data_IF_441898592209
#
_entry.id   IF_441898592209
#
_cell.length_a   1.000
_cell.length_b   1.000
_cell.length_c   1.000
_cell.angle_alpha   90.00
_cell.angle_beta   90.00
_cell.angle_gamma   90.00
#
_symmetry.space_group_name_H-M   'P 1'
#
loop_
_entity.id
_entity.type
_entity.pdbx_description
1 polymer ?
#
# COMPACT_ATOMS: atom_id res chain seq x y z
N UNK A 1 -26.89 -4.28 10.53
CA UNK A 1 -26.78 -2.42 10.82
C UNK A 1 -25.04 -1.88 10.24
N UNK A 2 -25.88 -1.06 9.48
CA UNK A 2 -24.05 -0.29 9.03
C UNK A 2 -23.96 0.88 9.85
N UNK A 3 -23.27 0.81 10.80
CA UNK A 3 -22.34 1.96 11.32
C UNK A 3 -21.77 3.11 10.81
N UNK A 4 -22.44 4.15 10.92
CA UNK A 4 -21.42 5.41 10.06
C UNK A 4 -20.82 5.61 11.10
N UNK A 5 -19.64 5.51 10.78
CA UNK A 5 -18.54 6.21 11.09
C UNK A 5 -18.59 7.81 11.64
N UNK A 6 -17.94 8.71 12.57
CA UNK A 6 -18.21 10.09 12.49
C UNK A 6 -17.43 10.74 11.70
N UNK A 7 -18.02 11.56 11.19
CA UNK A 7 -17.21 12.41 10.13
C UNK A 7 -16.24 12.97 11.09
N UNK A 8 -15.01 13.30 11.01
CA UNK A 8 -14.04 14.11 11.71
C UNK A 8 -14.61 15.56 11.93
N UNK A 9 -14.16 16.30 12.89
CA UNK A 9 -14.41 17.60 13.38
C UNK A 9 -13.66 18.45 12.15
N UNK A 10 -14.87 18.96 11.20
CA UNK A 10 -14.10 20.28 10.12
C UNK A 10 -14.57 19.24 8.75
N UNK A 11 -14.39 17.98 8.74
CA UNK A 11 -14.44 17.63 7.87
C UNK A 11 -16.10 17.62 6.84
N UNK A 12 -16.13 18.03 5.49
CA UNK A 12 -17.57 18.49 5.13
C UNK A 12 -18.20 17.01 4.88
N UNK A 13 -19.57 16.95 4.68
CA UNK A 13 -19.90 15.78 4.76
C UNK A 13 -19.80 15.38 3.33
N UNK A 14 -20.04 14.66 2.30
CA UNK A 14 -20.09 14.56 0.82
C UNK A 14 -21.38 14.82 0.48
N UNK A 15 -22.08 15.10 -0.69
CA UNK A 15 -22.89 15.34 -0.74
C UNK A 15 -23.41 14.39 -1.06
N UNK A 16 -25.48 14.13 -1.73
CA UNK A 16 -25.98 13.23 -1.88
C UNK A 16 -27.05 14.10 -3.31
N UNK A 17 -26.64 14.21 -4.98
CA UNK A 17 -27.08 14.63 -5.76
C UNK A 17 -27.26 13.84 -6.32
N UNK A 18 -28.60 14.01 -7.20
CA UNK A 18 -29.20 13.42 -8.20
C UNK A 18 -28.88 13.79 -9.45
N UNK A 19 -28.64 12.69 -10.51
CA UNK A 19 -28.24 13.06 -11.60
C UNK A 19 -28.45 11.85 -12.62
N UNK A 20 -28.85 11.75 -13.89
CA UNK A 20 -29.14 11.10 -14.68
C UNK A 20 -28.24 11.43 -15.81
N UNK A 21 -27.30 10.75 -16.33
CA UNK A 21 -26.36 10.81 -17.39
C UNK A 21 -26.74 10.48 -18.90
N UNK A 22 -28.19 9.71 -19.35
CA UNK A 22 -28.31 8.83 -20.41
C UNK A 22 -29.29 10.16 -20.86
N UNK A 23 -30.05 11.47 -20.04
CA UNK A 23 -30.65 12.36 -20.23
C UNK A 23 -29.76 13.84 -19.66
N UNK A 24 -28.83 13.78 -19.66
CA UNK A 24 -27.64 14.76 -19.37
C UNK A 24 -28.29 15.88 -18.13
N UNK A 25 -29.38 15.26 -16.98
CA UNK A 25 -29.93 15.85 -15.53
C UNK A 25 -29.07 15.93 -14.86
N UNK A 26 -28.59 17.04 -14.07
CA UNK A 26 -27.61 16.94 -12.80
C UNK A 26 -25.97 16.79 -13.22
N UNK A 27 -25.61 16.91 -14.19
CA UNK A 27 -24.38 16.26 -14.37
C UNK A 27 -24.12 18.31 -14.07
N UNK A 28 -24.12 18.95 -14.53
CA UNK A 28 -23.68 20.19 -13.65
C UNK A 28 -23.29 20.66 -11.99
N UNK A 29 -24.41 20.01 -11.71
CA UNK A 29 -24.32 19.90 -9.97
C UNK A 29 -23.65 19.25 -9.55
N UNK A 30 -22.76 17.63 -10.06
CA UNK A 30 -21.97 16.96 -9.89
C UNK A 30 -21.00 17.46 -10.17
N UNK A 31 -20.95 18.74 -11.59
CA UNK A 31 -19.34 18.78 -11.91
C UNK A 31 -19.06 19.74 -10.92
N UNK A 32 -20.13 21.14 -10.60
CA UNK A 32 -19.40 21.74 -9.10
C UNK A 32 -19.15 21.64 -7.77
N UNK A 33 -19.96 20.07 -7.50
CA UNK A 33 -19.24 19.24 -6.44
C UNK A 33 -18.17 18.70 -6.16
N UNK A 34 -17.92 18.73 -7.42
CA UNK A 34 -16.27 17.96 -7.87
C UNK A 34 -15.13 19.40 -7.95
N UNK A 35 -15.59 20.30 -8.16
CA UNK A 35 -14.86 21.42 -8.66
C UNK A 35 -14.54 22.10 -6.93
N UNK A 36 -15.84 22.11 -6.26
CA UNK A 36 -15.96 22.65 -4.88
C UNK A 36 -14.61 21.87 -4.16
N UNK A 37 -15.35 20.52 -4.38
CA UNK A 37 -14.28 19.77 -3.55
C UNK A 37 -12.71 19.71 -3.93
N UNK A 38 -12.46 19.82 -5.30
CA UNK A 38 -10.81 20.17 -5.28
C UNK A 38 -10.30 21.86 -4.57
N UNK A 39 -11.27 22.64 -4.86
CA UNK A 39 -10.92 23.94 -4.41
C UNK A 39 -10.53 23.55 -2.44
N UNK A 40 -11.25 22.81 -1.96
CA UNK A 40 -11.48 22.92 -0.32
C UNK A 40 -9.94 21.73 -0.14
N UNK A 41 -9.86 20.58 -1.18
CA UNK A 41 -8.92 19.62 -0.74
C UNK A 41 -7.28 21.06 -0.92
N UNK A 42 -7.41 21.26 -2.07
CA UNK A 42 -6.35 22.33 -2.57
C UNK A 42 -5.71 23.53 -1.34
N UNK A 43 -6.93 24.16 -1.04
CA UNK A 43 -6.64 25.44 0.26
C UNK A 43 -6.31 24.42 1.82
N UNK A 44 -7.03 23.25 2.12
CA UNK A 44 -6.82 22.75 3.28
C UNK A 44 -5.40 22.27 3.23
N UNK A 45 -4.59 21.43 1.94
CA UNK A 45 -3.13 20.81 1.92
C UNK A 45 -3.74 19.27 2.17
N UNK A 46 -4.72 18.80 2.37
CA UNK A 46 -5.28 17.65 2.26
C UNK A 46 -5.15 16.69 1.00
N UNK A 47 -4.91 17.45 0.02
CA UNK A 47 -4.14 16.64 -1.28
C UNK A 47 -3.08 15.90 -1.10
N UNK A 48 -2.53 17.17 -0.89
CA UNK A 48 -1.16 16.73 -0.61
C UNK A 48 -0.92 15.87 0.22
N UNK A 49 -1.52 15.78 1.59
CA UNK A 49 -1.15 14.87 2.87
C UNK A 49 -1.91 13.47 2.40
N UNK A 50 -3.37 13.27 1.37
CA UNK A 50 -3.57 11.80 0.59
C UNK A 50 -2.49 11.47 0.01
N UNK A 51 -2.09 12.30 -0.74
CA UNK A 51 -0.52 11.97 -2.02
C UNK A 51 0.23 11.36 -1.23
N UNK A 52 0.78 11.62 -0.14
CA UNK A 52 1.95 11.32 0.76
C UNK A 52 1.81 10.13 1.22
N UNK A 53 0.36 9.99 1.90
CA UNK A 53 0.23 8.58 2.58
C UNK A 53 -0.57 7.51 1.20
N UNK A 54 -0.78 7.47 0.25
CA UNK A 54 -1.30 6.94 -0.84
C UNK A 54 0.23 6.20 -1.42
N UNK A 55 1.24 7.35 -1.62
CA UNK A 55 2.71 7.21 -1.98
C UNK A 55 2.65 6.30 -1.02
N UNK A 56 3.58 6.40 0.23
CA UNK A 56 3.93 5.86 1.25
C UNK A 56 2.91 4.13 1.34
N UNK A 57 2.11 4.11 1.43
CA UNK A 57 1.02 2.99 1.37
C UNK A 57 1.74 2.16 0.56
N UNK A 58 2.00 2.67 -0.71
CA UNK A 58 2.43 1.71 -2.28
C UNK A 58 3.28 1.48 -2.20
N UNK A 59 4.68 2.08 -2.28
CA UNK A 59 6.45 1.90 -1.50
C UNK A 59 5.93 0.57 -0.89
N UNK A 60 5.24 1.07 0.80
CA UNK A 60 5.63 -0.09 1.74
C UNK A 60 5.42 -1.42 0.59
N UNK A 61 4.05 -2.12 0.24
CA UNK A 61 3.33 -2.63 -0.12
C UNK A 61 4.45 -3.33 -1.65
N UNK A 62 4.86 -2.66 -2.34
CA UNK A 62 5.78 -2.89 -3.33
C UNK A 62 6.69 -3.41 -2.29
N UNK A 63 7.45 -2.78 -1.61
CA UNK A 63 8.73 -3.31 -1.17
C UNK A 63 8.34 -4.86 -0.26
N UNK A 64 7.43 -5.14 0.28
CA UNK A 64 6.96 -6.23 0.98
C UNK A 64 6.87 -7.17 -0.49
N UNK A 65 6.41 -6.63 -1.74
CA UNK A 65 6.09 -8.33 -2.51
C UNK A 65 7.64 -8.40 -3.05
N UNK A 66 8.28 -7.41 -3.03
CA UNK A 66 9.60 -7.44 -3.62
C UNK A 66 10.85 -8.46 -2.89
N UNK A 67 9.82 -8.65 -1.03
CA UNK A 67 11.18 -9.09 -0.27
C UNK A 67 10.36 -10.68 -0.28
N UNK A 68 9.39 -10.49 -0.39
CA UNK A 68 8.85 -12.11 -0.84
C UNK A 68 8.83 -12.67 -1.71
N UNK A 69 8.94 -11.82 -3.05
CA UNK A 69 9.69 -12.78 -4.28
C UNK A 69 11.14 -13.08 -4.19
N UNK A 70 12.34 -12.23 -3.31
CA UNK A 70 13.18 -12.35 -3.51
C UNK A 70 13.72 -13.69 -2.39
N UNK A 71 12.81 -14.30 -1.31
CA UNK A 71 12.82 -15.35 -0.59
C UNK A 71 12.01 -16.21 -1.41
N UNK A 72 11.08 -16.20 -2.04
CA UNK A 72 10.35 -17.23 -2.63
C UNK A 72 11.53 -17.76 -4.17
N UNK A 73 12.53 -17.13 -4.50
CA UNK A 73 13.26 -17.70 -5.50
C UNK A 73 13.90 -19.26 -5.51
N UNK A 74 14.56 -19.66 -6.15
CA UNK A 74 15.18 -21.08 -6.16
C UNK A 74 16.04 -20.97 -5.05
N UNK A 75 15.97 -21.95 -3.83
CA UNK A 75 17.13 -21.53 -2.64
C UNK A 75 18.44 -22.27 -3.49
N UNK A 76 19.26 -21.75 -2.59
CA UNK A 76 20.26 -22.18 -2.63
C UNK A 76 20.53 -23.14 -1.60
N UNK A 77 21.58 -23.86 -1.89
CA UNK A 77 22.01 -25.22 -1.02
C UNK A 77 22.75 -24.71 0.37
N UNK A 78 22.77 -23.37 0.60
CA UNK A 78 22.30 -22.91 1.98
C UNK A 78 21.10 -22.62 2.56
N UNK A 79 20.06 -22.30 1.98
CA UNK A 79 18.99 -22.15 2.43
C UNK A 79 18.30 -23.17 2.58
N UNK A 80 18.57 -24.01 2.43
CA UNK A 80 17.98 -25.71 2.65
C UNK A 80 18.67 -26.08 3.65
N UNK A 81 19.72 -25.94 3.97
CA UNK A 81 20.08 -25.76 5.43
C UNK A 81 20.17 -25.09 6.64
N UNK A 82 19.61 -24.18 6.32
CA UNK A 82 18.73 -23.17 7.72
C UNK A 82 17.54 -23.94 7.73
N UNK A 83 16.95 -24.66 6.47
CA UNK A 83 15.56 -25.50 7.13
C UNK A 83 15.59 -26.49 7.49
N UNK A 84 16.60 -27.34 7.17
CA UNK A 84 16.80 -28.32 7.66
C UNK A 84 17.24 -28.20 9.56
N UNK A 85 18.30 -26.85 9.94
CA UNK A 85 18.18 -27.28 11.38
C UNK A 85 17.38 -26.21 12.09
N UNK A 86 15.76 -25.94 11.39
CA UNK A 86 14.71 -25.40 12.27
C UNK A 86 13.95 -26.82 12.36
N UNK A 87 14.05 -28.07 11.47
CA UNK A 87 13.49 -29.03 11.04
C UNK A 87 14.08 -29.91 12.68
N UNK A 88 14.89 -29.74 12.37
CA UNK A 88 15.80 -30.46 13.53
C UNK A 88 15.73 -29.80 15.10
N UNK A 89 15.26 -28.55 15.49
CA UNK A 89 15.06 -27.54 16.09
C UNK A 89 16.56 -26.93 16.72
N UNK A 90 17.26 -27.00 15.84
CA UNK A 90 18.55 -26.49 16.11
C UNK A 90 19.04 -25.02 15.96
N UNK A 91 17.75 -24.02 14.89
CA UNK A 91 18.02 -22.82 14.85
C UNK A 91 16.43 -22.33 14.53
N UNK A 92 15.93 -21.50 15.65
CA UNK A 92 14.63 -20.91 15.84
C UNK A 92 13.82 -20.23 14.52
N UNK A 93 12.95 -20.47 13.91
CA UNK A 93 12.29 -20.60 13.02
C UNK A 93 12.36 -18.89 12.42
N UNK A 94 12.38 -18.09 13.16
CA UNK A 94 12.73 -16.33 13.33
C UNK A 94 14.25 -15.93 13.26
N UNK A 95 14.81 -16.61 13.94
CA UNK A 95 16.52 -16.60 13.27
C UNK A 95 16.75 -17.00 11.96
N UNK A 96 16.19 -17.96 11.47
CA UNK A 96 16.10 -18.97 10.21
C UNK A 96 15.65 -17.65 9.17
N UNK A 97 14.35 -17.20 9.59
CA UNK A 97 14.14 -16.29 8.84
C UNK A 97 14.73 -14.87 8.02
N UNK A 98 15.44 -14.61 9.59
CA UNK A 98 15.93 -13.81 9.18
C UNK A 98 17.34 -13.24 8.24
N UNK A 99 17.83 -14.70 8.79
CA UNK A 99 19.16 -15.08 7.74
C UNK A 99 18.60 -14.99 6.40
N UNK A 100 17.63 -15.83 6.04
CA UNK A 100 17.17 -15.67 4.62
C UNK A 100 16.95 -14.68 4.02
N UNK A 101 16.35 -13.81 5.00
CA UNK A 101 15.81 -12.19 4.50
C UNK A 101 17.27 -11.50 3.83
N UNK A 102 18.52 -12.17 4.53
CA UNK A 102 19.58 -11.05 5.00
C UNK A 102 20.14 -11.69 3.55
N UNK A 103 19.81 -13.12 3.14
CA UNK A 103 20.82 -13.88 1.77
C UNK A 103 20.15 -13.17 0.39
N UNK A 104 18.76 -12.75 0.84
CA UNK A 104 18.27 -12.58 -0.56
C UNK A 104 18.33 -10.88 -0.85
N UNK A 105 18.62 -10.53 -0.03
CA UNK A 105 18.77 -8.85 -0.16
C UNK A 105 20.31 -8.60 -0.62
N UNK A 106 21.58 -9.46 -0.22
CA UNK A 106 22.75 -9.33 -0.57
C UNK A 106 22.76 -9.82 -1.86
N UNK A 107 21.92 -10.70 -2.49
CA UNK A 107 22.23 -11.50 -3.99
C UNK A 107 21.24 -10.27 -4.71
N UNK A 108 20.99 -9.20 -4.55
CA UNK A 108 20.23 -8.24 -5.23
C UNK A 108 21.42 -7.27 -5.09
N UNK A 109 22.42 -6.96 -4.06
CA UNK A 109 23.19 -5.33 -4.51
C UNK A 109 23.87 -5.42 -5.37
N UNK A 110 24.09 -6.78 -6.64
CA UNK A 110 25.43 -6.83 -7.16
C UNK A 110 25.22 -6.31 -8.66
N UNK A 111 23.58 -5.97 -8.93
CA UNK A 111 23.07 -5.27 -10.04
C UNK A 111 23.14 -3.88 -10.38
N UNK A 112 24.05 -3.21 -10.83
CA UNK A 112 23.99 -1.94 -10.92
C UNK A 112 23.12 -1.16 -12.21
N UNK A 113 22.57 -1.97 -12.75
CA UNK A 113 21.87 -1.45 -14.15
C UNK A 113 20.26 -1.47 -14.01
N UNK A 114 19.95 -1.73 -12.85
CA UNK A 114 18.40 -1.58 -12.68
C UNK A 114 17.25 -0.41 -12.73
#
# INVERSE_FOLDING_TARGET
MLTLLPVPPGAALPPVLACTAARDEGVEAVLEAILGHMAALKTSGDLERRRARIAEARVLKIAQELAAEAVARPRSDAAGRLLAEVTRRELPPHACARRLLAEATTAHGGDPDG
#
